data_IF_425751923728
#
_entry.id   IF_425751923728
#
_cell.length_a   1.000
_cell.length_b   1.000
_cell.length_c   1.000
_cell.angle_alpha   90.00
_cell.angle_beta   90.00
_cell.angle_gamma   90.00
#
_symmetry.space_group_name_H-M   'P 1'
#
loop_
_entity.id
_entity.type
_entity.pdbx_description
1 polymer ?
#
# COMPACT_ATOMS: atom_id res chain seq x y z
N UNK A 1 -24.34 -20.83 -2.35
CA UNK A 1 -23.26 -20.33 -3.18
C UNK A 1 -21.78 -21.43 -3.30
N UNK A 2 -21.74 -21.68 -4.80
CA UNK A 2 -20.71 -22.51 -5.42
C UNK A 2 -19.70 -21.76 -5.50
N UNK A 3 -18.60 -21.81 -4.59
CA UNK A 3 -17.19 -21.41 -4.96
C UNK A 3 -16.74 -22.06 -6.32
N UNK A 4 -17.50 -21.92 -7.50
CA UNK A 4 -16.74 -22.41 -8.50
C UNK A 4 -15.29 -21.63 -9.25
N UNK A 5 -15.14 -20.16 -8.78
CA UNK A 5 -14.20 -19.25 -9.29
C UNK A 5 -12.75 -19.72 -8.47
N UNK A 6 -13.21 -20.73 -7.72
CA UNK A 6 -11.67 -21.43 -6.99
C UNK A 6 -11.26 -22.87 -7.89
N UNK A 7 -12.02 -22.93 -8.67
CA UNK A 7 -11.81 -24.38 -9.88
C UNK A 7 -10.75 -23.93 -10.65
N UNK A 8 -9.72 -24.51 -11.12
CA UNK A 8 -8.41 -24.62 -12.29
C UNK A 8 -9.49 -24.21 -13.45
N UNK A 9 -9.86 -25.03 -14.10
CA UNK A 9 -10.91 -25.20 -15.21
C UNK A 9 -11.95 -24.06 -15.62
N UNK A 10 -12.19 -23.31 -14.40
CA UNK A 10 -12.83 -22.02 -14.81
C UNK A 10 -12.37 -20.84 -15.02
N UNK A 11 -13.18 -20.17 -16.07
CA UNK A 11 -12.31 -18.66 -16.09
C UNK A 11 -12.11 -17.77 -15.27
N UNK A 12 -11.48 -17.14 -14.92
CA UNK A 12 -11.22 -15.88 -13.92
C UNK A 12 -12.06 -15.12 -14.14
N UNK A 13 -13.02 -14.93 -12.13
CA UNK A 13 -14.00 -13.89 -12.45
C UNK A 13 -14.34 -13.48 -10.98
N UNK A 14 -14.41 -12.13 -10.51
CA UNK A 14 -14.91 -12.03 -9.26
C UNK A 14 -16.11 -12.63 -8.48
N UNK A 15 -16.16 -13.28 -7.13
CA UNK A 15 -17.62 -13.16 -6.49
C UNK A 15 -18.47 -12.15 -6.75
N UNK A 16 -19.31 -12.20 -6.37
CA UNK A 16 -20.36 -11.18 -6.28
C UNK A 16 -20.08 -10.19 -5.33
N UNK A 17 -20.51 -8.58 -5.83
CA UNK A 17 -19.65 -7.36 -5.28
C UNK A 17 -19.76 -7.48 -4.10
N UNK A 18 -20.87 -7.76 -3.25
CA UNK A 18 -20.43 -7.54 -1.38
C UNK A 18 -19.26 -8.73 -1.07
N UNK A 19 -19.40 -10.04 -1.97
CA UNK A 19 -18.23 -10.80 -1.11
C UNK A 19 -17.25 -10.70 -1.83
N UNK A 20 -16.96 -10.18 -2.95
CA UNK A 20 -15.37 -9.92 -3.23
C UNK A 20 -15.33 -9.14 -2.71
N UNK A 21 -15.77 -7.48 -2.32
CA UNK A 21 -15.05 -6.65 -1.11
C UNK A 21 -14.94 -7.49 0.07
N UNK A 22 -15.48 -7.89 0.57
CA UNK A 22 -15.52 -8.43 1.92
C UNK A 22 -14.21 -9.51 1.62
N UNK A 23 -13.89 -10.48 0.83
CA UNK A 23 -12.75 -11.26 0.92
C UNK A 23 -11.85 -10.55 0.48
N UNK A 24 -11.81 -9.29 -0.13
CA UNK A 24 -10.48 -8.03 -0.36
C UNK A 24 -9.79 -7.62 0.81
N UNK A 25 -11.18 -7.16 1.38
CA UNK A 25 -10.90 -6.32 2.66
C UNK A 25 -10.17 -7.13 3.60
N UNK A 26 -11.24 -8.69 3.75
CA UNK A 26 -10.21 -9.40 4.61
C UNK A 26 -8.72 -10.24 4.62
N UNK A 27 -8.16 -9.90 3.15
CA UNK A 27 -7.40 -10.28 2.42
C UNK A 27 -6.02 -9.19 2.98
N UNK A 28 -6.38 -7.87 3.15
CA UNK A 28 -5.80 -6.63 3.04
C UNK A 28 -5.58 -6.05 4.70
N UNK A 29 -6.84 -6.97 5.35
CA UNK A 29 -6.57 -6.76 6.98
C UNK A 29 -5.31 -7.89 7.35
N UNK A 30 -5.59 -9.26 6.60
CA UNK A 30 -4.75 -9.82 7.34
C UNK A 30 -3.08 -10.00 6.71
N UNK A 31 -2.96 -9.41 5.32
CA UNK A 31 -1.74 -8.67 5.16
C UNK A 31 -1.19 -7.82 5.59
N UNK A 32 -2.12 -6.66 6.37
CA UNK A 32 -1.93 -5.67 7.16
C UNK A 32 -1.20 -6.23 8.56
N UNK A 33 -1.88 -7.34 8.93
CA UNK A 33 -1.43 -7.30 10.43
C UNK A 33 -0.48 -8.29 10.44
N UNK A 34 -0.09 -9.11 9.38
CA UNK A 34 1.45 -9.61 8.69
C UNK A 34 2.46 -8.82 9.13
N UNK A 35 2.23 -7.53 7.96
CA UNK A 35 3.15 -6.45 7.84
C UNK A 35 3.24 -5.65 9.25
N UNK A 36 2.66 -6.11 10.23
CA UNK A 36 2.49 -5.08 11.53
C UNK A 36 3.36 -6.04 12.55
N UNK A 37 3.94 -7.62 12.06
CA UNK A 37 4.81 -7.98 13.05
C UNK A 37 5.98 -7.30 13.01
N UNK A 38 6.96 -7.51 13.80
CA UNK A 38 8.26 -7.20 14.28
C UNK A 38 9.09 -8.27 13.06
N UNK A 39 9.79 -7.60 12.20
CA UNK A 39 10.49 -8.21 10.98
C UNK A 39 11.90 -9.21 11.85
N UNK A 40 12.16 -10.48 11.64
CA UNK A 40 13.39 -11.02 11.42
C UNK A 40 14.55 -10.60 10.58
N UNK A 41 13.57 -10.25 9.01
CA UNK A 41 14.37 -10.02 8.27
C UNK A 41 15.50 -9.22 8.13
N UNK A 42 16.60 -8.70 7.99
CA UNK A 42 17.84 -7.97 8.02
C UNK A 42 17.45 -6.21 7.24
N UNK A 43 17.84 -5.38 8.13
CA UNK A 43 17.80 -4.22 7.88
C UNK A 43 18.09 -3.58 6.86
N UNK A 44 17.47 -2.80 5.73
CA UNK A 44 18.07 -2.45 4.54
C UNK A 44 18.26 -1.55 5.00
N UNK A 45 19.81 -0.82 5.00
CA UNK A 45 20.31 0.63 5.44
C UNK A 45 20.84 0.87 4.40
N UNK A 46 20.27 1.69 4.14
CA UNK A 46 20.67 2.99 2.41
C UNK A 46 21.45 4.11 3.47
N UNK A 47 22.33 4.57 3.69
CA UNK A 47 23.15 5.05 4.21
C UNK A 47 23.19 6.53 5.50
N UNK A 48 23.69 6.44 6.81
CA UNK A 48 23.03 7.03 7.52
C UNK A 48 23.42 8.90 7.14
N UNK A 49 21.78 9.13 7.79
CA UNK A 49 22.12 10.47 8.41
C UNK A 49 20.62 11.06 9.16
N UNK A 50 20.51 11.33 10.17
CA UNK A 50 19.81 12.38 11.26
C UNK A 50 18.45 12.08 10.75
N UNK A 51 17.42 11.56 11.57
CA UNK A 51 16.03 11.38 11.99
C UNK A 51 15.52 10.75 10.32
N UNK A 52 16.29 9.65 10.00
CA UNK A 52 15.39 8.53 9.34
C UNK A 52 14.05 8.27 9.71
N UNK A 53 13.24 8.20 9.16
CA UNK A 53 11.82 7.32 9.42
C UNK A 53 12.61 5.65 9.94
N UNK A 54 12.85 5.62 10.95
CA UNK A 54 14.14 4.59 11.59
C UNK A 54 14.23 3.48 10.61
N UNK A 55 15.05 2.86 9.62
CA UNK A 55 15.39 1.52 8.92
C UNK A 55 15.48 0.53 9.88
N UNK A 56 15.30 0.84 11.04
CA UNK A 56 15.88 -0.53 12.21
C UNK A 56 14.36 -1.36 11.77
N UNK A 57 13.30 -1.28 11.07
CA UNK A 57 12.33 -1.78 11.26
C UNK A 57 11.15 -1.80 9.85
N UNK A 58 11.19 -1.27 8.99
CA UNK A 58 11.01 -1.14 7.50
C UNK A 58 10.54 -2.40 7.08
N UNK A 59 9.52 -3.42 6.70
CA UNK A 59 9.00 -4.58 7.11
C UNK A 59 8.97 -4.78 5.47
N UNK A 60 10.35 -5.20 4.86
CA UNK A 60 10.20 -6.05 3.39
C UNK A 60 9.14 -7.08 3.47
N UNK A 61 9.27 -7.62 4.38
CA UNK A 61 7.60 -8.76 4.37
C UNK A 61 6.31 -8.03 4.44
N UNK A 62 6.26 -6.58 4.97
CA UNK A 62 4.98 -6.27 4.19
C UNK A 62 4.92 -5.69 2.82
N UNK A 63 5.43 -5.42 2.00
CA UNK A 63 4.93 -5.47 0.70
C UNK A 63 5.07 -6.74 -0.19
N UNK A 64 5.98 -7.69 0.57
CA UNK A 64 6.02 -9.22 0.16
C UNK A 64 4.60 -9.63 0.58
N UNK A 65 4.10 -9.94 1.45
CA UNK A 65 2.70 -9.91 1.89
C UNK A 65 1.32 -9.79 1.28
N UNK A 66 1.48 -8.17 1.38
CA UNK A 66 0.69 -7.36 0.44
C UNK A 66 0.67 -7.32 -1.36
N UNK A 67 2.27 -7.76 -1.55
CA UNK A 67 1.76 -8.06 -3.22
C UNK A 67 1.29 -9.38 -3.36
N UNK A 68 2.03 -10.32 -2.35
CA UNK A 68 1.24 -12.04 -2.40
C UNK A 68 -0.27 -11.88 -2.91
N UNK A 69 -0.98 -11.18 -1.67
CA UNK A 69 -2.41 -11.06 -1.62
C UNK A 69 -2.65 -10.44 -2.54
N UNK A 70 -2.55 -9.19 -3.18
CA UNK A 70 -3.20 -8.90 -4.33
C UNK A 70 -2.73 -9.42 -5.61
N UNK A 71 -1.54 -10.54 -5.79
CA UNK A 71 -1.38 -10.72 -6.90
C UNK A 71 -1.90 -12.57 -7.06
N UNK A 72 -2.15 -12.92 -5.45
CA UNK A 72 -3.25 -14.29 -5.81
C UNK A 72 -5.08 -13.82 -5.74
N UNK A 73 -5.03 -12.52 -5.58
CA UNK A 73 -6.27 -12.08 -6.01
C UNK A 73 -6.57 -11.74 -7.91
N UNK A 74 -5.33 -11.02 -8.31
CA UNK A 74 -5.71 -11.01 -9.87
C UNK A 74 -5.44 -12.71 -10.42
N UNK A 75 -4.59 -13.37 -9.63
CA UNK A 75 -4.37 -14.99 -10.49
C UNK A 75 -6.28 -15.71 -10.36
N UNK A 76 -6.60 -15.54 -8.69
CA UNK A 76 -8.31 -15.75 -9.38
C UNK A 76 -9.44 -14.98 -9.91
N UNK A 77 -9.16 -13.59 -10.31
CA UNK A 77 -10.32 -13.16 -10.94
C UNK A 77 -9.71 -12.30 -11.35
N UNK A 78 -8.69 -12.13 -12.11
CA UNK A 78 -8.04 -11.15 -13.89
C UNK A 78 -7.56 -12.20 -14.46
N UNK A 79 -6.60 -12.94 -14.17
CA UNK A 79 -6.03 -13.95 -15.06
C UNK A 79 -5.06 -15.05 -14.52
N UNK A 80 -4.91 -15.79 -15.26
CA UNK A 80 -4.19 -17.05 -15.23
C UNK A 80 -2.88 -17.63 -15.67
N UNK A 81 -2.55 -16.17 -16.32
CA UNK A 81 -0.89 -15.92 -17.02
C UNK A 81 0.07 -15.73 -15.72
N UNK A 82 1.08 -16.53 -14.89
CA UNK A 82 1.64 -16.54 -13.89
C UNK A 82 2.47 -15.21 -14.42
N UNK A 83 3.54 -15.23 -14.89
CA UNK A 83 3.85 -14.20 -15.23
C UNK A 83 3.16 -12.84 -15.03
N UNK A 84 2.00 -12.15 -15.69
CA UNK A 84 1.53 -11.29 -15.29
C UNK A 84 1.29 -11.06 -13.91
N UNK A 85 0.80 -11.75 -12.99
CA UNK A 85 0.50 -12.31 -11.91
C UNK A 85 1.69 -11.95 -10.76
N UNK A 86 2.81 -12.55 -11.19
CA UNK A 86 4.31 -12.40 -10.62
C UNK A 86 4.82 -10.60 -11.20
N UNK A 87 4.74 -10.39 -12.13
CA UNK A 87 4.98 -8.54 -12.22
C UNK A 87 3.76 -7.68 -11.70
N UNK A 88 2.25 -8.41 -11.32
CA UNK A 88 1.45 -7.75 -9.94
C UNK A 88 2.87 -7.45 -8.69
N UNK A 89 2.72 -9.05 -8.31
CA UNK A 89 3.59 -8.87 -7.15
C UNK A 89 5.12 -7.83 -7.21
N UNK A 90 5.91 -7.84 -8.09
CA UNK A 90 6.70 -7.39 -8.39
C UNK A 90 6.72 -6.22 -8.06
N UNK A 91 5.35 -4.82 -9.10
CA UNK A 91 5.74 -3.81 -9.41
C UNK A 91 4.65 -3.48 -7.65
N UNK A 92 4.01 -4.17 -6.65
CA UNK A 92 3.60 -3.75 -5.50
C UNK A 92 4.98 -3.63 -4.86
N UNK A 93 5.80 -4.37 -4.49
CA UNK A 93 6.71 -4.49 -3.85
C UNK A 93 7.58 -3.43 -4.50
N UNK A 94 7.99 -2.63 -5.86
CA UNK A 94 8.50 -1.35 -6.15
C UNK A 94 7.93 -0.53 -5.80
N UNK A 95 6.35 -0.75 -5.93
CA UNK A 95 5.46 0.52 -5.19
C UNK A 95 6.03 0.78 -3.76
N UNK A 96 6.20 -0.39 -2.93
CA UNK A 96 5.76 -0.28 -1.28
C UNK A 96 7.92 0.00 -1.14
N UNK A 97 8.44 0.13 -1.89
CA UNK A 97 10.01 0.67 -1.67
C UNK A 97 9.98 1.90 -1.94
N UNK A 98 9.20 2.37 -3.27
CA UNK A 98 9.00 3.63 -3.48
C UNK A 98 8.23 4.69 -2.91
N UNK A 99 7.42 4.46 -2.27
CA UNK A 99 6.54 4.77 -1.17
C UNK A 99 7.31 5.52 -0.29
N UNK A 100 7.80 4.30 0.88
CA UNK A 100 9.00 4.54 2.04
C UNK A 100 9.99 5.91 1.43
N UNK A 101 10.66 5.83 0.27
CA UNK A 101 11.87 6.37 -0.12
C UNK A 101 10.77 7.48 -0.55
N UNK A 102 9.86 8.03 -0.94
CA UNK A 102 8.93 8.76 -1.75
C UNK A 102 8.09 9.84 0.00
N UNK A 103 8.19 9.44 0.83
CA UNK A 103 8.08 9.40 2.09
C UNK A 103 8.98 9.98 3.51
N UNK A 104 10.51 9.49 3.39
CA UNK A 104 11.20 9.58 3.91
C UNK A 104 11.99 10.84 2.88
N UNK A 105 11.70 10.80 1.64
CA UNK A 105 12.53 12.41 0.79
C UNK A 105 11.58 13.73 1.21
N UNK A 106 10.14 13.28 1.38
CA UNK A 106 9.40 14.91 1.50
C UNK A 106 9.37 14.91 3.36
N UNK A 107 9.73 13.85 3.93
CA UNK A 107 9.40 14.36 5.25
C UNK A 107 11.26 15.20 5.60
N UNK A 108 11.90 14.55 4.64
CA UNK A 108 13.05 14.99 5.42
C UNK A 108 13.80 16.54 4.72
N UNK A 109 12.54 16.82 3.20
CA UNK A 109 12.33 18.34 2.96
C UNK A 109 11.89 19.33 3.62
N UNK A 110 10.78 18.51 4.48
CA UNK A 110 9.95 19.26 5.20
C UNK A 110 10.87 19.94 6.76
N UNK A 111 11.46 18.78 7.18
CA UNK A 111 11.91 19.12 8.69
C UNK A 111 13.08 20.27 8.05
N UNK A 112 13.83 19.64 6.90
CA UNK A 112 14.90 20.23 6.80
C UNK A 112 14.40 21.85 6.02
N UNK A 113 13.46 22.46 5.74
CA UNK A 113 13.09 23.49 5.35
C UNK A 113 13.08 25.10 6.37
N UNK A 114 13.30 26.05 5.89
CA UNK A 114 13.18 27.41 6.81
C UNK A 114 11.77 27.93 7.10
N UNK A 115 10.76 27.11 6.14
CA UNK A 115 9.48 27.75 6.19
C UNK A 115 8.86 27.55 7.99
N UNK A 116 9.24 27.35 8.29
CA UNK A 116 8.56 27.27 9.90
C UNK A 116 9.18 28.29 11.16
N UNK A 117 10.23 28.89 10.54
CA UNK A 117 11.06 29.42 11.68
C UNK A 117 11.62 28.41 12.51
N UNK A 118 13.18 28.85 13.52
CA UNK A 118 13.68 28.22 14.34
C UNK A 118 13.08 28.17 16.09
N UNK A 119 12.20 28.58 16.01
CA UNK A 119 11.68 28.83 17.37
C UNK A 119 10.89 27.12 17.92
N UNK A 120 10.95 26.73 19.49
CA UNK A 120 10.91 25.43 19.83
C UNK A 120 9.69 24.80 19.09
N UNK A 121 8.55 25.73 19.65
CA UNK A 121 6.82 25.20 18.80
C UNK A 121 7.31 24.93 17.80
N UNK A 122 7.89 25.58 16.63
CA UNK A 122 8.10 25.17 14.93
C UNK A 122 8.39 24.03 14.91
N UNK A 123 9.39 23.17 15.57
CA UNK A 123 9.70 22.06 15.49
C UNK A 123 8.77 21.08 15.80
N UNK A 124 7.65 20.83 16.13
CA UNK A 124 6.66 20.45 16.72
C UNK A 124 5.72 20.07 15.33
N UNK A 125 5.24 21.54 15.29
CA UNK A 125 4.46 21.49 13.81
C UNK A 125 5.07 21.05 12.59
N UNK A 126 6.27 21.27 12.39
CA UNK A 126 7.18 21.18 11.05
C UNK A 126 7.21 19.12 10.89
N UNK A 127 7.37 18.69 12.04
CA UNK A 127 7.36 17.49 12.54
C UNK A 127 5.76 16.31 11.69
N UNK A 128 5.14 17.24 12.47
CA UNK A 128 3.59 16.79 11.97
C UNK A 128 3.21 17.01 10.91
N UNK A 129 3.58 17.99 9.79
CA UNK A 129 3.37 18.69 8.82
C UNK A 129 4.12 17.68 7.94
N UNK A 130 5.59 17.21 8.07
CA UNK A 130 6.47 16.50 7.84
C UNK A 130 5.36 14.90 7.41
N UNK A 131 4.92 14.22 8.21
CA UNK A 131 4.73 12.90 8.92
C UNK A 131 3.50 12.95 7.63
N UNK A 132 2.39 14.16 7.73
CA UNK A 132 1.53 14.16 7.17
C UNK A 132 1.64 14.17 5.58
N UNK A 133 2.53 15.17 5.06
CA UNK A 133 2.93 14.74 3.64
C UNK A 133 3.62 13.94 2.80
N UNK A 134 4.69 13.26 3.73
CA UNK A 134 5.25 12.10 3.89
C UNK A 134 3.99 10.83 3.59
N UNK A 135 3.14 10.84 4.32
CA UNK A 135 2.13 9.69 4.30
C UNK A 135 1.51 9.91 3.23
N UNK A 136 0.80 11.33 3.03
CA UNK A 136 -0.12 11.37 1.68
C UNK A 136 0.87 10.97 0.44
N UNK A 137 2.41 11.37 0.18
CA UNK A 137 3.06 11.72 -1.12
C UNK A 137 3.32 9.68 -1.26
N UNK A 138 3.67 9.03 0.02
CA UNK A 138 4.16 7.75 -0.16
C UNK A 138 2.55 7.18 -0.55
N UNK A 139 2.13 6.89 0.57
CA UNK A 139 0.29 6.58 0.03
C UNK A 139 0.06 6.49 -1.38
N UNK A 140 0.12 8.04 -2.08
CA UNK A 140 0.02 8.02 -3.09
C UNK A 140 0.81 7.15 -4.51
N UNK A 141 2.12 7.22 -4.03
CA UNK A 141 3.37 6.21 -5.19
C UNK A 141 2.85 5.28 -4.76
N UNK A 142 2.84 4.37 -3.66
CA UNK A 142 2.28 2.97 -3.28
C UNK A 142 1.49 1.96 -3.77
N UNK A 143 0.07 3.05 -4.15
CA UNK A 143 -1.33 2.77 -4.56
C UNK A 143 -1.26 2.98 -5.79
N UNK A 144 -0.63 3.75 -6.62
CA UNK A 144 -0.19 4.31 -7.77
C UNK A 144 0.60 3.25 -8.69
N UNK A 145 1.23 2.95 -7.99
CA UNK A 145 2.33 1.46 -8.51
C UNK A 145 1.20 -0.06 -8.19
N UNK A 146 0.66 0.04 -6.98
CA UNK A 146 -0.28 -1.16 -6.92
C UNK A 146 -1.31 -1.28 -8.35
N UNK A 147 -1.84 -0.25 -8.08
CA UNK A 147 -3.02 -0.07 -9.46
C UNK A 147 -2.34 -0.19 -10.99
N UNK A 148 -1.18 0.37 -11.07
CA UNK A 148 -0.40 0.21 -12.14
C UNK A 148 -0.40 -1.53 -12.07
N UNK A 149 0.97 -2.25 -11.29
CA UNK A 149 0.75 -3.50 -11.55
C UNK A 149 -0.78 -4.45 -11.95
N UNK A 150 -1.60 -4.13 -10.64
CA UNK A 150 -3.19 -4.97 -10.99
C UNK A 150 -3.85 -4.62 -12.52
N UNK A 151 -3.31 -3.41 -13.05
CA UNK A 151 -4.07 -3.23 -14.81
C UNK A 151 -3.04 -4.19 -15.30
N UNK A 152 -2.08 -5.03 -15.25
CA UNK A 152 -1.23 -5.62 -16.52
C UNK A 152 -2.24 -6.67 -16.30
N UNK A 153 -2.72 -7.82 -15.63
CA UNK A 153 -3.56 -9.03 -15.74
C UNK A 153 -4.97 -8.27 -15.88
N UNK A 154 -5.33 -7.13 -15.28
CA UNK A 154 -7.02 -6.29 -15.31
C UNK A 154 -6.96 -5.37 -16.17
N UNK A 155 -7.72 -5.13 -17.32
CA UNK A 155 -8.21 -4.48 -17.99
C UNK A 155 -9.12 -3.52 -17.12
N UNK A 156 -9.87 -3.84 -16.15
CA UNK A 156 -11.28 -2.51 -16.32
C UNK A 156 -10.36 -1.85 -15.11
N UNK A 157 -8.92 -2.01 -14.28
CA UNK A 157 -8.23 -1.72 -13.66
C UNK A 157 -7.49 -0.33 -14.44
N UNK A 158 -7.16 -0.58 -15.50
CA UNK A 158 -6.68 0.30 -16.36
C UNK A 158 -7.55 1.79 -16.73
N UNK A 159 -9.05 1.56 -17.01
CA UNK A 159 -9.81 2.61 -16.44
C UNK A 159 -9.26 3.60 -15.72
N UNK A 160 -9.22 4.67 -16.22
CA UNK A 160 -9.03 6.25 -15.19
C UNK A 160 -9.47 6.14 -13.99
N UNK A 161 -10.73 6.32 -14.00
CA UNK A 161 -11.70 5.66 -13.22
C UNK A 161 -11.62 4.88 -11.89
N UNK A 162 -11.27 3.47 -11.88
CA UNK A 162 -10.65 2.89 -11.23
C UNK A 162 -9.33 3.34 -10.70
N UNK A 163 -8.21 3.94 -11.49
CA UNK A 163 -6.83 4.15 -10.88
C UNK A 163 -6.93 5.36 -9.89
N UNK A 164 -7.91 6.24 -10.31
CA UNK A 164 -8.05 7.29 -9.57
C UNK A 164 -7.96 7.11 -8.35
N UNK A 165 -9.25 6.25 -7.86
CA UNK A 165 -9.89 6.28 -7.04
C UNK A 165 -8.77 4.71 -6.16
N UNK A 166 -7.77 4.34 -6.35
CA UNK A 166 -7.05 3.23 -5.70
C UNK A 166 -5.68 4.13 -5.14
N UNK A 167 -5.73 5.12 -6.29
CA UNK A 167 -4.58 6.11 -5.70
C UNK A 167 -5.20 7.49 -4.83
N UNK A 168 -6.26 7.91 -4.76
CA UNK A 168 -6.87 8.52 -3.70
C UNK A 168 -7.45 7.81 -2.42
N UNK A 169 -7.52 6.53 -2.17
CA UNK A 169 -7.84 5.87 -1.08
C UNK A 169 -6.23 5.66 -0.30
N UNK A 170 -5.13 5.22 -1.04
CA UNK A 170 -4.20 5.43 -0.83
C UNK A 170 -3.06 6.36 -0.16
N UNK A 171 -3.73 7.40 -1.03
CA UNK A 171 -3.01 8.95 -0.77
C UNK A 171 -3.66 9.40 0.80
N UNK A 172 -5.34 8.66 0.69
CA UNK A 172 -5.88 9.78 1.65
C UNK A 172 -5.99 8.80 2.62
N UNK A 173 -5.44 7.85 3.15
CA UNK A 173 -5.12 7.29 4.39
C UNK A 173 -3.74 6.95 4.92
N UNK A 174 -2.93 7.82 3.50
CA UNK A 174 -1.59 8.07 4.10
C UNK A 174 -1.10 8.80 5.58
N UNK A 175 -1.97 9.86 5.56
CA UNK A 175 -2.00 10.78 6.97
C UNK A 175 -1.56 10.13 8.08
N UNK A 176 -2.45 8.80 8.07
CA UNK A 176 -2.53 7.72 9.19
C UNK A 176 -0.59 7.43 10.02
N UNK A 177 0.39 7.62 8.40
CA UNK A 177 1.40 7.88 9.48
C UNK A 177 1.60 8.34 10.45
N UNK A 178 1.38 9.92 10.81
CA UNK A 178 1.64 10.18 11.90
C UNK A 178 0.89 9.78 12.87
N UNK A 179 -0.30 9.31 13.29
CA UNK A 179 -0.50 9.25 14.61
C UNK A 179 0.47 6.96 14.87
N UNK A 180 0.50 6.56 13.30
CA UNK A 180 1.03 4.97 13.50
C UNK A 180 2.59 5.39 14.34
N UNK A 181 3.53 6.46 14.05
CA UNK A 181 4.59 6.82 14.01
C UNK A 181 4.65 7.41 15.91
N UNK A 182 3.58 8.26 16.21
CA UNK A 182 3.20 9.16 17.40
C UNK A 182 3.09 7.92 18.44
N UNK A 183 2.26 6.99 18.22
CA UNK A 183 1.98 6.06 19.12
C UNK A 183 2.82 4.21 19.07
N UNK A 184 3.80 4.21 18.27
CA UNK A 184 4.20 3.36 18.19
C UNK A 184 3.62 2.24 17.58
N UNK A 185 2.59 2.60 16.59
CA UNK A 185 1.61 1.22 16.02
C UNK A 185 1.53 1.20 14.47
N UNK A 186 2.79 0.57 14.07
CA UNK A 186 2.65 1.09 12.57
C UNK A 186 1.07 0.11 12.00
N UNK A 187 0.52 -0.90 13.10
CA UNK A 187 -0.89 -1.36 12.28
C UNK A 187 -2.04 -0.35 11.80
N UNK A 188 -1.79 0.60 12.91
CA UNK A 188 -2.87 2.02 12.91
C UNK A 188 -2.71 2.44 11.29
N UNK A 189 -1.54 2.32 10.41
CA UNK A 189 -1.55 2.75 8.91
C UNK A 189 -1.75 1.61 8.30
N UNK A 190 -0.76 -0.02 8.51
CA UNK A 190 -0.82 -0.79 7.60
C UNK A 190 -2.23 -1.52 7.47
N UNK A 191 -3.06 -1.76 8.46
CA UNK A 191 -4.34 -2.91 8.77
C UNK A 191 -5.16 -1.79 7.79
N UNK A 192 -5.53 -0.45 8.02
CA UNK A 192 -6.89 0.08 7.29
C UNK A 192 -6.44 0.67 5.83
N UNK A 193 -4.79 1.01 5.16
CA UNK A 193 -4.80 1.66 4.06
C UNK A 193 -4.50 -0.23 3.17
N UNK A 194 -4.22 -1.44 3.58
CA UNK A 194 -3.98 -2.49 2.82
C UNK A 194 -5.28 -2.68 2.80
N UNK A 195 -6.16 -2.48 3.63
CA UNK A 195 -7.66 -3.52 3.85
C UNK A 195 -8.43 -2.52 2.41
N UNK A 196 -7.98 -0.84 3.09
CA UNK A 196 -8.86 -0.06 2.15
C UNK A 196 -8.46 -0.01 0.35
N UNK A 197 -6.96 -0.06 0.27
CA UNK A 197 -6.42 -0.22 -1.63
C UNK A 197 -6.75 -1.82 -1.88
N UNK A 198 -6.85 -2.54 -1.13
CA UNK A 198 -7.34 -4.37 -1.97
C UNK A 198 -9.19 -3.75 -2.12
N UNK A 199 -9.58 -2.90 -1.06
CA UNK A 199 -10.78 -3.16 -1.58
C UNK A 199 -11.35 -2.42 -2.65
N UNK A 200 -10.21 -1.22 -2.85
CA UNK A 200 -10.80 -0.05 -3.64
C UNK A 200 -10.68 -1.19 -5.71
N UNK A 201 -9.33 -1.98 -5.11
CA UNK A 201 -8.64 -2.72 -6.85
C UNK A 201 -10.04 -3.62 -7.01
N UNK A 202 -10.80 -4.68 -6.13
CA UNK A 202 -11.83 -5.11 -6.25
C UNK A 202 -13.05 -4.50 -6.60
N UNK A 203 -12.97 -3.12 -6.46
CA UNK A 203 -14.52 -2.72 -6.56
C UNK A 203 -14.02 -2.19 -7.98
N UNK A 204 -13.11 -1.88 -8.42
CA UNK A 204 -12.72 -1.44 -9.98
C UNK A 204 -12.58 -2.58 -10.96
N UNK A 205 -12.35 -4.17 -10.33
CA UNK A 205 -12.86 -5.51 -10.93
C UNK A 205 -14.14 -5.53 -11.04
N UNK A 206 -14.84 -5.55 -10.22
CA UNK A 206 -16.32 -5.83 -10.31
C UNK A 206 -17.70 -4.69 -11.34
N UNK A 207 -16.99 -3.31 -11.05
CA UNK A 207 -17.78 -2.44 -11.73
C UNK A 207 -17.63 -2.81 -13.52
N UNK A 208 -17.11 -3.61 -14.32
CA UNK A 208 -17.45 -3.65 -15.40
C UNK A 208 -18.79 -3.85 -16.14
#
# INVERSE_FOLDING_TARGET
MKWDFLKADTLPRPPPGAHAVAIVAGVGVLTGLISSIPSPLPDMNLEDAGFVLNATGIPLHAGIAFGIGVAGMMWLWADRDPAKCLLTLALVLIGWLAAINTANDVFSAVIGSDLFGTVTGAKASREVVGLLAAGLSGGAVGAGLTAFGCGIPAEPIRRPKSWILIVIVGAGLGPLLYPAVDLDAMAILFVPWQALVATSIAYGLIRT
#
